data_IF_954747577990
#
_entry.id   IF_954747577990
#
_cell.length_a   1.000
_cell.length_b   1.000
_cell.length_c   1.000
_cell.angle_alpha   90.00
_cell.angle_beta   90.00
_cell.angle_gamma   90.00
#
_symmetry.space_group_name_H-M   'P 1'
#
loop_
_entity.id
_entity.type
_entity.pdbx_description
1 polymer ?
#
# COMPACT_ATOMS: atom_id res chain seq x y z
N UNK A 1 31.65 -19.01 -26.83
CA UNK A 1 31.73 -18.83 -25.35
C UNK A 1 31.82 -17.07 -25.20
N UNK A 2 32.76 -16.41 -25.85
CA UNK A 2 33.15 -14.85 -25.26
C UNK A 2 31.98 -14.21 -26.16
N UNK A 3 30.83 -14.42 -27.13
CA UNK A 3 29.81 -12.88 -26.73
C UNK A 3 28.69 -13.54 -25.68
N UNK A 4 28.72 -14.61 -25.04
CA UNK A 4 27.58 -14.82 -23.87
C UNK A 4 27.67 -14.35 -22.70
N UNK A 5 28.88 -14.61 -22.61
CA UNK A 5 29.51 -13.54 -21.07
C UNK A 5 29.22 -12.34 -21.12
N UNK A 6 29.36 -11.67 -22.12
CA UNK A 6 29.53 -10.08 -22.28
C UNK A 6 28.13 -9.48 -22.01
N UNK A 7 26.98 -10.33 -23.07
CA UNK A 7 25.51 -10.13 -22.43
C UNK A 7 25.27 -10.34 -20.84
N UNK A 8 25.65 -11.09 -20.36
CA UNK A 8 25.57 -10.94 -18.89
C UNK A 8 26.45 -9.86 -18.06
N UNK A 9 27.50 -9.67 -18.50
CA UNK A 9 28.36 -8.21 -17.58
C UNK A 9 27.49 -7.34 -17.88
N UNK A 10 25.96 -6.64 -18.68
CA UNK A 10 25.28 -5.73 -19.18
C UNK A 10 24.81 -5.65 -18.20
N UNK A 11 24.08 -7.11 -17.53
CA UNK A 11 23.10 -6.93 -16.70
C UNK A 11 23.24 -7.36 -15.28
N UNK A 12 24.79 -7.47 -14.73
CA UNK A 12 24.94 -7.04 -13.65
C UNK A 12 25.77 -5.38 -13.27
N UNK A 13 25.93 -4.95 -14.52
CA UNK A 13 26.23 -3.28 -14.40
C UNK A 13 24.92 -2.16 -14.67
N UNK A 14 23.43 -3.16 -15.01
CA UNK A 14 22.74 -2.43 -14.81
C UNK A 14 22.68 -1.79 -13.68
N UNK A 15 22.62 -0.49 -13.54
CA UNK A 15 23.07 0.31 -11.90
C UNK A 15 21.16 0.16 -11.54
N UNK A 16 21.28 -0.13 -10.35
CA UNK A 16 19.94 -0.45 -9.84
C UNK A 16 19.01 1.01 -9.92
N UNK A 17 17.92 0.73 -10.14
CA UNK A 17 17.17 1.84 -10.42
C UNK A 17 16.72 2.35 -9.32
N UNK A 18 17.84 3.88 -8.94
CA UNK A 18 17.15 4.48 -7.71
C UNK A 18 16.18 5.08 -7.94
N UNK A 19 14.80 4.80 -7.74
CA UNK A 19 13.61 5.27 -7.99
C UNK A 19 13.95 6.49 -6.76
N UNK A 20 14.00 7.67 -6.73
CA UNK A 20 14.12 8.65 -5.49
C UNK A 20 12.19 8.64 -5.30
N UNK A 21 12.85 8.13 -4.26
CA UNK A 21 10.83 8.91 -3.66
C UNK A 21 10.84 9.96 -3.67
N UNK A 22 9.19 10.05 -4.73
CA UNK A 22 8.83 11.13 -4.69
C UNK A 22 8.13 11.69 -3.46
N UNK A 23 8.96 13.02 -2.70
CA UNK A 23 8.48 13.36 -1.69
C UNK A 23 8.58 15.14 -2.19
N UNK A 24 7.23 15.47 -1.78
CA UNK A 24 6.76 16.89 -1.61
C UNK A 24 6.04 17.32 -0.41
N UNK A 25 7.72 18.74 -0.62
CA UNK A 25 7.48 19.22 0.91
C UNK A 25 6.48 19.90 1.01
N UNK A 26 5.10 20.33 1.85
CA UNK A 26 4.31 21.29 1.93
C UNK A 26 4.56 22.73 2.41
N UNK A 27 5.47 23.80 1.91
CA UNK A 27 5.51 25.02 2.12
C UNK A 27 4.54 25.52 2.73
N UNK A 28 3.78 26.05 3.75
CA UNK A 28 2.92 26.83 4.25
C UNK A 28 3.62 27.95 4.56
N UNK A 29 2.40 29.22 3.78
CA UNK A 29 2.57 30.56 4.07
C UNK A 29 2.38 30.95 5.22
N UNK A 30 1.11 29.64 5.77
CA UNK A 30 0.26 30.11 7.09
C UNK A 30 0.13 28.72 8.01
N UNK A 31 0.21 28.77 9.54
CA UNK A 31 0.11 27.21 10.19
C UNK A 31 -1.20 26.92 9.80
N UNK A 32 -0.81 25.54 9.30
CA UNK A 32 -2.02 24.88 8.50
C UNK A 32 -2.21 23.30 9.42
N UNK A 33 -3.40 23.09 10.22
CA UNK A 33 -3.24 21.38 10.25
C UNK A 33 -4.08 20.83 9.31
N UNK A 34 -3.24 20.06 8.82
CA UNK A 34 -3.88 19.22 7.65
C UNK A 34 -4.38 18.39 8.45
N UNK A 35 -5.51 17.37 7.71
CA UNK A 35 -6.53 16.24 8.51
C UNK A 35 -6.64 15.29 7.47
N UNK A 36 -6.64 15.29 6.18
CA UNK A 36 -7.15 14.62 5.07
C UNK A 36 -5.95 15.00 3.57
N UNK A 37 -6.37 13.63 2.69
CA UNK A 37 -6.00 13.57 1.62
C UNK A 37 -6.63 13.24 1.05
N UNK A 38 -6.22 13.56 -0.22
CA UNK A 38 -7.13 12.95 -1.62
C UNK A 38 -6.16 13.41 -2.99
N UNK A 39 -6.30 12.30 -4.18
CA UNK A 39 -5.36 12.39 -5.55
C UNK A 39 -6.50 12.50 -6.18
N UNK A 40 -6.24 13.81 -7.39
CA UNK A 40 -6.85 13.56 -8.16
C UNK A 40 -6.28 13.42 -9.83
N UNK A 41 -6.34 11.99 -9.84
CA UNK A 41 -5.55 11.77 -11.25
C UNK A 41 -5.37 12.59 -12.51
N UNK A 42 -7.50 13.37 -12.81
CA UNK A 42 -7.25 13.85 -13.76
C UNK A 42 -6.47 15.39 -13.65
N UNK A 43 -6.54 15.76 -12.51
CA UNK A 43 -5.71 16.98 -12.44
C UNK A 43 -4.13 17.40 -11.73
N UNK A 44 -4.33 16.09 -11.74
CA UNK A 44 -2.90 15.70 -11.38
C UNK A 44 -1.82 16.36 -9.93
N UNK A 45 -3.14 16.59 -9.16
CA UNK A 45 -2.54 17.18 -7.58
C UNK A 45 -3.38 16.51 -6.72
N UNK A 46 -2.72 16.79 -5.56
CA UNK A 46 -3.56 16.45 -4.14
C UNK A 46 -4.57 17.59 -3.70
N UNK A 47 -5.71 17.22 -3.37
CA UNK A 47 -6.35 18.04 -2.28
C UNK A 47 -6.08 17.39 -1.01
N UNK A 48 -6.03 18.56 0.15
CA UNK A 48 -6.23 18.47 1.34
C UNK A 48 -6.77 19.51 2.15
N UNK A 49 -7.58 18.51 2.92
CA UNK A 49 -8.74 19.11 4.07
C UNK A 49 -8.18 19.89 5.47
N UNK A 50 -8.73 21.49 5.82
CA UNK A 50 -7.87 21.37 7.03
C UNK A 50 -8.43 21.21 8.15
N UNK A 51 -8.22 20.66 9.50
CA UNK A 51 -8.78 20.70 10.43
C UNK A 51 -8.72 21.92 11.34
N UNK A 52 -8.17 22.66 10.76
CA UNK A 52 -8.29 24.20 11.50
C UNK A 52 -9.44 25.47 10.84
N UNK A 53 -10.16 25.02 9.97
CA UNK A 53 -11.05 25.66 9.30
C UNK A 53 -11.46 25.07 7.97
N UNK A 54 -12.97 25.75 7.47
CA UNK A 54 -13.29 24.97 6.29
C UNK A 54 -12.88 25.25 4.57
N UNK A 55 -11.06 24.83 4.93
CA UNK A 55 -10.23 25.19 4.39
C UNK A 55 -10.08 23.82 3.62
N UNK A 56 -10.02 23.76 1.93
CA UNK A 56 -9.50 23.11 0.98
C UNK A 56 -8.28 23.50 0.18
N UNK A 57 -7.82 22.87 0.15
CA UNK A 57 -6.49 23.29 -0.86
C UNK A 57 -6.29 22.16 -1.76
N UNK A 58 -5.75 22.24 -3.04
CA UNK A 58 -4.96 22.10 -3.68
C UNK A 58 -3.24 22.30 -3.38
N UNK A 59 -2.53 21.26 -3.71
CA UNK A 59 -0.92 20.58 -3.85
C UNK A 59 -0.74 19.90 -4.72
N UNK A 60 0.07 21.10 -5.79
CA UNK A 60 0.59 20.45 -7.03
C UNK A 60 2.19 19.40 -6.64
N UNK A 61 2.74 18.97 -7.77
CA UNK A 61 3.92 18.34 -7.48
C UNK A 61 4.71 19.15 -7.48
N UNK A 62 5.00 19.92 -7.54
CA UNK A 62 6.07 21.28 -6.97
C UNK A 62 5.76 21.40 -5.40
N UNK A 63 4.63 20.90 -5.06
CA UNK A 63 4.25 21.59 -3.29
C UNK A 63 3.67 23.04 -3.35
N UNK A 64 3.16 23.60 -4.12
CA UNK A 64 3.08 24.70 -3.99
C UNK A 64 1.12 24.22 -3.90
N UNK A 65 1.01 25.34 -3.10
CA UNK A 65 -0.57 25.04 -1.92
C UNK A 65 -1.46 26.43 -2.94
N UNK A 66 -2.47 26.25 -3.21
CA UNK A 66 -3.58 26.99 -3.89
C UNK A 66 -4.88 26.82 -3.11
N UNK A 67 -5.56 27.59 -2.72
CA UNK A 67 -6.75 27.49 -1.79
C UNK A 67 -8.09 26.96 -2.71
N UNK A 68 -9.25 25.83 -2.88
CA UNK A 68 -10.10 25.71 -3.38
C UNK A 68 -11.66 26.15 -2.88
N UNK A 69 -11.46 25.86 -2.16
CA UNK A 69 -12.78 26.24 -0.82
C UNK A 69 -12.37 27.15 0.52
N UNK A 70 -13.21 28.14 0.71
CA UNK A 70 -12.92 29.03 1.82
C UNK A 70 -14.00 29.15 1.98
N UNK A 71 -14.69 28.18 2.98
CA UNK A 71 -16.29 28.70 3.87
C UNK A 71 -15.68 30.10 4.84
N UNK A 72 -16.41 31.19 5.30
CA UNK A 72 -16.63 32.17 6.38
C UNK A 72 -17.21 31.00 7.67
N UNK A 73 -18.00 30.24 7.60
CA UNK A 73 -18.70 29.49 8.60
C UNK A 73 -18.00 28.51 9.68
N UNK A 74 -16.70 28.38 9.90
CA UNK A 74 -16.01 28.09 10.74
C UNK A 74 -16.01 26.37 10.96
N UNK A 75 -16.49 25.68 10.44
CA UNK A 75 -16.68 24.37 9.55
C UNK A 75 -15.19 23.31 9.98
N UNK A 76 -14.89 22.43 10.31
CA UNK A 76 -13.66 21.63 10.13
C UNK A 76 -13.83 20.49 9.41
N UNK A 77 -13.15 20.20 8.30
CA UNK A 77 -12.72 19.13 7.35
C UNK A 77 -12.52 18.11 8.28
N UNK A 78 -13.52 17.28 8.40
CA UNK A 78 -12.99 16.01 8.89
C UNK A 78 -12.41 14.85 7.68
N UNK A 79 -12.93 15.16 6.43
CA UNK A 79 -12.23 14.12 5.23
C UNK A 79 -12.70 14.48 4.39
N UNK A 80 -12.10 14.22 3.33
CA UNK A 80 -12.41 14.31 1.85
C UNK A 80 -11.96 13.03 1.05
N UNK A 81 -13.11 12.86 -0.02
CA UNK A 81 -12.85 11.86 -1.10
C UNK A 81 -13.05 12.02 -2.26
N UNK A 82 -12.69 11.86 -3.54
CA UNK A 82 -13.01 11.97 -5.05
C UNK A 82 -13.47 11.17 -5.63
N UNK A 83 -14.99 11.37 -5.53
CA UNK A 83 -15.82 10.73 -6.80
C UNK A 83 -15.43 10.98 -8.67
N UNK A 84 -14.26 10.44 -8.76
CA UNK A 84 -13.80 10.65 -10.36
C UNK A 84 -14.83 10.68 -11.80
N UNK A 85 -15.97 9.59 -11.39
CA UNK A 85 -16.92 9.05 -12.22
C UNK A 85 -18.28 10.19 -12.62
N UNK A 86 -18.16 10.83 -11.08
CA UNK A 86 -19.02 12.05 -11.75
C UNK A 86 -18.11 12.93 -11.35
N UNK A 87 -17.20 13.59 -11.29
CA UNK A 87 -16.40 14.20 -11.36
C UNK A 87 -16.53 15.47 -9.93
N UNK A 88 -16.92 14.87 -8.91
CA UNK A 88 -17.11 15.91 -7.33
C UNK A 88 -16.01 15.37 -6.57
N UNK A 89 -15.48 16.50 -5.95
CA UNK A 89 -15.14 16.23 -4.29
C UNK A 89 -16.68 16.26 -3.59
N UNK A 90 -16.03 14.98 -2.58
CA UNK A 90 -16.97 15.00 -1.26
C UNK A 90 -16.02 15.39 -0.19
N UNK A 91 -16.31 16.23 0.83
CA UNK A 91 -16.39 17.10 1.71
C UNK A 91 -17.18 17.20 3.08
N UNK A 92 -16.48 16.28 3.98
CA UNK A 92 -16.99 16.24 5.53
C UNK A 92 -17.26 16.78 6.38
N UNK A 93 -17.94 17.50 7.22
CA UNK A 93 -18.06 18.51 8.16
C UNK A 93 -17.87 18.28 9.28
N UNK A 94 -17.30 18.39 10.54
CA UNK A 94 -17.47 17.74 11.83
C UNK A 94 -18.07 18.26 12.59
N UNK A 95 -18.17 19.75 12.72
CA UNK A 95 -18.67 20.91 13.74
C UNK A 95 -20.07 20.94 12.79
N UNK A 96 -20.49 20.79 11.89
CA UNK A 96 -21.99 20.86 11.20
C UNK A 96 -22.66 19.55 11.34
N UNK A 97 -21.49 18.60 11.44
CA UNK A 97 -22.08 17.22 11.00
C UNK A 97 -22.91 16.88 9.50
N UNK A 98 -22.33 18.03 8.42
CA UNK A 98 -22.84 17.97 7.46
C UNK A 98 -21.80 17.11 6.33
N UNK A 99 -22.39 16.43 4.96
CA UNK A 99 -21.26 15.76 4.12
C UNK A 99 -21.33 16.46 2.88
N UNK A 100 -21.02 17.68 1.75
CA UNK A 100 -21.24 17.89 0.89
C UNK A 100 -20.91 17.40 -0.16
N UNK A 101 -21.06 17.43 -1.46
CA UNK A 101 -20.47 17.53 -3.04
C UNK A 101 -20.19 19.06 -3.48
N UNK A 102 -19.30 18.91 -3.77
CA UNK A 102 -18.91 20.27 -4.80
C UNK A 102 -18.16 19.05 -6.27
N UNK A 103 -18.83 20.11 -7.37
CA UNK A 103 -18.28 20.11 -9.12
C UNK A 103 -16.63 20.06 -8.38
N UNK A 104 -15.87 19.11 -9.49
CA UNK A 104 -14.52 19.55 -8.95
C UNK A 104 -13.95 20.47 -10.36
N UNK A 105 -14.74 20.54 -11.03
CA UNK A 105 -14.47 21.77 -12.09
C UNK A 105 -14.45 23.15 -11.80
N UNK A 106 -15.55 23.43 -11.34
CA UNK A 106 -15.52 24.58 -11.14
C UNK A 106 -15.42 25.00 -9.53
N UNK A 107 -15.43 23.89 -8.08
CA UNK A 107 -15.47 23.87 -6.58
C UNK A 107 -16.65 24.55 -6.27
N UNK A 108 -17.67 24.64 -7.15
CA UNK A 108 -19.21 25.07 -6.30
C UNK A 108 -19.72 23.94 -6.11
N UNK A 109 -20.33 24.61 -4.44
CA UNK A 109 -21.18 23.52 -3.45
C UNK A 109 -22.28 22.87 -4.76
N UNK A 110 -22.33 21.69 -5.27
CA UNK A 110 -23.24 21.22 -5.59
C UNK A 110 -25.04 20.86 -4.83
N UNK A 111 -24.47 20.13 -3.28
CA UNK A 111 -25.55 19.06 -2.40
C UNK A 111 -24.44 19.71 -1.07
N UNK A 112 -25.27 19.98 -0.23
CA UNK A 112 -25.15 19.54 1.39
C UNK A 112 -26.10 19.08 2.01
N UNK A 113 -25.30 17.87 2.83
CA UNK A 113 -26.80 17.03 3.35
C UNK A 113 -26.25 17.38 4.71
N UNK A 114 -26.89 17.64 5.80
CA UNK A 114 -27.20 17.56 7.43
C UNK A 114 -27.00 16.59 7.39
N UNK A 115 -26.38 15.52 8.64
CA UNK A 115 -26.07 14.28 9.24
C UNK A 115 -26.32 14.50 10.69
N UNK A 116 -27.87 14.81 11.28
CA UNK A 116 -28.19 15.32 13.01
C UNK A 116 -28.10 13.57 13.49
N UNK A 117 -27.72 12.12 12.84
CA UNK A 117 -27.32 11.42 13.30
C UNK A 117 -25.91 10.50 14.17
N UNK A 118 -25.14 11.99 13.64
CA UNK A 118 -24.11 11.49 13.80
C UNK A 118 -23.44 12.66 15.00
N UNK A 119 -24.58 13.51 15.46
CA UNK A 119 -24.57 14.24 16.75
C UNK A 119 -22.94 15.23 16.91
N UNK A 120 -22.80 15.84 15.53
CA UNK A 120 -21.43 16.84 15.89
C UNK A 120 -20.13 15.87 16.11
N UNK A 121 -20.33 14.47 15.32
CA UNK A 121 -19.32 13.51 15.30
C UNK A 121 -18.85 13.02 13.90
N UNK A 122 -19.41 13.58 12.91
CA UNK A 122 -18.80 13.74 11.73
C UNK A 122 -17.14 13.01 11.19
N UNK A 123 -16.78 11.84 10.80
CA UNK A 123 -15.82 11.50 10.78
C UNK A 123 -14.88 10.79 9.22
N UNK A 124 -14.89 10.03 8.77
CA UNK A 124 -14.27 9.63 7.32
C UNK A 124 -15.27 9.21 6.22
N UNK A 125 -14.91 9.63 5.08
CA UNK A 125 -15.83 9.35 4.27
C UNK A 125 -14.80 8.77 2.89
N UNK A 126 -16.17 7.66 2.58
CA UNK A 126 -15.59 6.73 0.84
C UNK A 126 -16.40 7.04 0.29
N UNK A 127 -16.37 6.48 -0.90
CA UNK A 127 -17.37 6.83 -2.23
C UNK A 127 -17.07 5.39 -2.87
N UNK A 128 -18.47 4.93 -3.13
CA UNK A 128 -18.45 4.26 -3.69
C UNK A 128 -18.79 4.76 -5.02
N UNK A 129 -17.53 4.11 -5.95
CA UNK A 129 -17.38 4.98 -7.37
C UNK A 129 -18.54 4.80 -8.39
N UNK A 130 -19.16 3.30 -8.72
CA UNK A 130 -20.07 2.82 -9.51
C UNK A 130 -21.37 3.33 -9.17
N UNK A 131 -21.59 3.07 -7.75
CA UNK A 131 -23.02 3.80 -7.59
C UNK A 131 -23.48 5.25 -7.29
N UNK A 132 -22.32 5.86 -6.77
CA UNK A 132 -21.90 7.16 -6.71
C UNK A 132 -22.67 7.29 -4.81
N UNK A 133 -22.32 6.16 -4.30
CA UNK A 133 -22.82 6.44 -2.76
C UNK A 133 -21.85 7.17 -2.16
N UNK A 134 -22.12 7.70 -0.99
CA UNK A 134 -21.11 8.35 -0.30
C UNK A 134 -21.30 7.21 1.41
N UNK A 135 -20.32 7.07 2.22
CA UNK A 135 -20.55 6.26 3.13
C UNK A 135 -19.72 7.19 4.43
N UNK A 136 -20.18 7.89 5.12
CA UNK A 136 -19.46 8.31 6.46
C UNK A 136 -20.02 7.88 7.67
N UNK A 137 -18.35 7.66 8.40
CA UNK A 137 -18.07 7.31 9.97
C UNK A 137 -18.69 8.42 10.97
N UNK A 138 -18.75 7.94 12.08
CA UNK A 138 -19.27 8.42 13.24
C UNK A 138 -17.62 8.38 14.15
N UNK A 139 -16.75 9.95 14.38
CA UNK A 139 -15.80 9.69 15.31
C UNK A 139 -16.15 9.32 16.67
N UNK A 140 -17.34 9.22 16.85
CA UNK A 140 -17.60 9.10 18.22
C UNK A 140 -18.35 7.97 18.44
N UNK A 141 -19.02 6.91 17.57
CA UNK A 141 -19.81 5.88 17.63
C UNK A 141 -19.68 5.30 16.36
N UNK A 142 -20.00 3.68 16.92
CA UNK A 142 -19.99 2.47 15.87
C UNK A 142 -21.02 3.27 14.40
N UNK A 143 -21.69 4.00 14.11
CA UNK A 143 -22.64 4.48 13.13
C UNK A 143 -21.39 4.81 11.64
N UNK A 144 -21.81 3.94 10.80
CA UNK A 144 -21.54 4.15 9.25
C UNK A 144 -22.87 4.51 8.94
N UNK A 145 -22.74 6.12 8.34
CA UNK A 145 -24.06 6.15 7.06
C UNK A 145 -23.81 6.24 5.71
N UNK A 146 -24.84 5.52 5.03
CA UNK A 146 -24.92 5.16 3.73
C UNK A 146 -25.68 6.50 3.05
N UNK A 147 -25.05 7.43 2.51
CA UNK A 147 -25.86 8.74 1.68
C UNK A 147 -25.85 8.99 0.36
N UNK A 148 -26.40 9.21 -0.24
CA UNK A 148 -26.82 9.91 -2.09
C UNK A 148 -26.53 11.19 -1.39
N UNK A 149 -25.55 12.01 -2.83
CA UNK A 149 -25.57 13.46 -2.34
C UNK A 149 -25.92 13.81 -4.10
N UNK A 150 -27.08 13.55 -4.86
CA UNK A 150 -27.35 13.42 -5.82
C UNK A 150 -28.80 14.51 -5.87
N UNK A 151 -28.95 15.58 -6.16
CA UNK A 151 -29.85 16.48 -5.92
C UNK A 151 -30.02 17.00 -4.84
N UNK A 152 -31.00 16.91 -3.81
CA UNK A 152 -31.29 17.69 -2.80
C UNK A 152 -30.22 16.32 -1.45
N UNK A 153 -29.81 15.60 -1.57
CA UNK A 153 -29.05 14.73 -0.56
C UNK A 153 -30.08 13.73 -0.22
N UNK A 154 -29.90 12.63 0.46
CA UNK A 154 -30.47 11.55 1.41
C UNK A 154 -29.50 10.39 1.76
N UNK A 155 -29.75 10.26 3.27
CA UNK A 155 -29.79 9.00 3.99
C UNK A 155 -30.41 8.28 3.46
N UNK A 156 -29.98 7.09 2.91
CA UNK A 156 -30.58 5.38 2.92
C UNK A 156 -30.01 4.52 3.58
N UNK A 157 -29.27 4.70 4.37
CA UNK A 157 -29.35 3.85 5.43
C UNK A 157 -28.31 3.40 6.54
N UNK A 158 -28.24 3.16 7.40
CA UNK A 158 -27.43 3.45 8.83
C UNK A 158 -27.20 1.95 9.15
N UNK A 159 -25.60 1.68 9.15
CA UNK A 159 -24.97 0.69 9.47
C UNK A 159 -24.57 1.13 10.85
N UNK A 160 -24.40 -0.40 11.86
CA UNK A 160 -24.35 -0.28 13.15
C UNK A 160 -23.19 -1.23 13.03
N UNK A 161 -21.70 -1.01 13.58
CA UNK A 161 -20.79 -1.79 13.91
C UNK A 161 -20.89 -2.40 15.52
N UNK A 162 -21.33 -3.59 15.59
CA UNK A 162 -21.94 -4.45 16.85
C UNK A 162 -20.19 -4.44 17.54
N UNK A 163 -19.95 -3.87 19.10
CA UNK A 163 -19.16 -3.93 20.06
C UNK A 163 -17.86 -2.89 19.53
N UNK A 164 -18.83 -1.53 18.88
CA UNK A 164 -17.87 0.04 19.23
C UNK A 164 -18.56 0.77 19.75
N UNK A 165 -19.25 -0.15 21.53
CA UNK A 165 -20.10 0.75 21.84
C UNK A 165 -19.42 2.01 22.62
N UNK A 166 -19.28 3.34 21.41
CA UNK A 166 -18.70 4.59 22.19
C UNK A 166 -17.04 4.48 21.81
N UNK A 167 -16.17 4.00 20.77
CA UNK A 167 -15.27 3.93 20.45
C UNK A 167 -14.48 4.80 19.42
N UNK A 168 -15.91 5.09 18.38
CA UNK A 168 -15.63 5.72 17.18
C UNK A 168 -15.19 5.02 15.99
N UNK A 169 -15.22 5.54 14.66
CA UNK A 169 -14.96 5.00 13.96
C UNK A 169 -13.74 5.93 13.03
N UNK A 170 -12.57 5.39 13.07
CA UNK A 170 -11.38 6.22 12.74
C UNK A 170 -11.04 6.06 11.07
N UNK A 171 -11.34 5.20 10.21
CA UNK A 171 -11.56 5.35 8.30
C UNK A 171 -12.06 4.29 8.00
N UNK A 172 -12.53 4.78 6.94
CA UNK A 172 -13.79 3.77 6.21
C UNK A 172 -12.81 4.06 4.49
N UNK A 173 -13.03 2.76 4.07
CA UNK A 173 -12.45 2.62 2.81
C UNK A 173 -13.73 1.55 2.20
N UNK A 174 -14.06 1.98 0.49
CA UNK A 174 -15.21 1.23 -0.23
C UNK A 174 -14.39 0.67 -1.25
N UNK A 175 -14.48 -0.97 -1.01
CA UNK A 175 -13.94 -1.84 -2.12
C UNK A 175 -15.49 -2.36 -3.62
N UNK A 176 -15.24 -1.79 -4.59
CA UNK A 176 -15.65 -2.02 -5.53
C UNK A 176 -15.53 -3.49 -5.81
N UNK A 177 -16.46 -3.85 -6.28
CA UNK A 177 -16.40 -5.76 -7.50
C UNK A 177 -17.46 -6.54 -7.37
N UNK A 178 -17.73 -7.79 -7.37
CA UNK A 178 -18.87 -8.59 -7.69
C UNK A 178 -19.32 -8.41 -6.01
N UNK A 179 -18.66 -8.19 -4.92
CA UNK A 179 -19.67 -8.19 -3.45
C UNK A 179 -18.70 -7.01 -2.73
N UNK A 180 -19.30 -5.62 -3.14
CA UNK A 180 -19.73 -4.34 -3.05
C UNK A 180 -19.40 -4.48 -0.98
N UNK A 181 -18.24 -4.10 -0.90
CA UNK A 181 -17.98 -3.94 0.90
C UNK A 181 -17.15 -2.70 1.18
N UNK A 182 -17.48 -2.24 2.29
CA UNK A 182 -16.33 -1.21 2.72
C UNK A 182 -15.74 -2.00 4.21
N UNK A 183 -14.22 -1.78 4.36
CA UNK A 183 -13.76 -1.78 5.43
C UNK A 183 -13.71 -0.32 6.61
N UNK A 184 -13.87 -0.84 7.98
CA UNK A 184 -13.94 0.47 8.47
C UNK A 184 -13.13 -0.01 9.75
N UNK A 185 -11.96 0.85 10.37
CA UNK A 185 -10.96 1.03 11.38
C UNK A 185 -11.72 1.59 12.38
N UNK A 186 -11.57 1.04 14.24
CA UNK A 186 -12.40 1.79 14.85
C UNK A 186 -11.09 2.00 15.73
N UNK A 187 -11.45 3.26 16.42
CA UNK A 187 -10.46 4.53 16.11
C UNK A 187 -9.43 3.65 17.62
N UNK A 188 -10.20 3.04 18.68
CA UNK A 188 -8.76 3.41 19.94
C UNK A 188 -8.97 2.08 19.70
N UNK A 189 -9.36 0.32 19.75
CA UNK A 189 -9.14 -0.41 19.30
C UNK A 189 -7.96 -1.12 18.21
N UNK A 190 -7.99 -0.21 16.81
CA UNK A 190 -7.69 -0.40 15.85
C UNK A 190 -8.21 -1.94 15.31
N UNK A 191 -9.42 -2.49 15.55
CA UNK A 191 -10.16 -2.92 14.90
C UNK A 191 -10.27 -2.86 13.84
N UNK A 192 -10.86 -3.96 12.64
CA UNK A 192 -11.13 -3.57 11.50
C UNK A 192 -12.26 -4.84 11.17
N UNK A 193 -13.33 -3.86 10.80
CA UNK A 193 -14.79 -4.64 10.08
C UNK A 193 -14.52 -4.66 9.11
N UNK A 194 -14.72 -5.44 7.98
CA UNK A 194 -15.84 -5.66 6.85
C UNK A 194 -17.31 -5.32 7.12
N UNK A 195 -17.95 -4.34 6.28
CA UNK A 195 -19.44 -4.29 6.30
C UNK A 195 -19.84 -4.40 4.70
N UNK A 196 -20.22 -5.36 4.56
CA UNK A 196 -21.29 -5.54 2.95
C UNK A 196 -22.10 -4.64 2.68
N UNK A 197 -22.39 -4.14 1.73
CA UNK A 197 -22.54 -2.32 0.62
C UNK A 197 -23.77 -2.20 0.75
N UNK A 198 -24.96 -3.86 0.52
CA UNK A 198 -26.06 -3.88 0.26
C UNK A 198 -27.05 -3.83 1.51
N UNK A 199 -26.79 -4.99 2.46
CA UNK A 199 -27.53 -5.18 3.89
C UNK A 199 -26.68 -4.94 4.99
N UNK A 200 -25.47 -4.31 5.20
CA UNK A 200 -24.73 -3.63 6.45
C UNK A 200 -24.01 -4.73 7.56
N UNK A 201 -24.49 -5.92 7.00
CA UNK A 201 -23.91 -7.36 7.43
C UNK A 201 -22.22 -6.88 7.70
N UNK A 202 -22.24 -6.98 9.44
CA UNK A 202 -20.67 -6.83 9.75
C UNK A 202 -20.24 -7.63 9.83
N UNK A 203 -18.58 -8.03 9.08
CA UNK A 203 -17.82 -9.10 10.00
C UNK A 203 -16.54 -8.30 10.62
N UNK A 204 -16.08 -8.90 11.66
CA UNK A 204 -15.18 -8.64 12.86
C UNK A 204 -14.07 -9.70 11.64
N UNK A 205 -13.42 -8.64 11.12
CA UNK A 205 -12.27 -9.29 10.56
C UNK A 205 -10.96 -9.23 11.24
N UNK A 206 -10.23 -8.36 12.14
CA UNK A 206 -9.14 -8.71 12.53
C UNK A 206 -9.31 -8.11 14.33
N UNK A 207 -9.65 -9.01 15.00
CA UNK A 207 -9.68 -8.79 16.66
C UNK A 207 -8.51 -9.19 17.00
N UNK A 208 -7.77 -7.70 17.95
CA UNK A 208 -6.64 -8.49 18.93
C UNK A 208 -6.85 -8.06 20.23
N UNK A 209 -6.94 -8.77 20.64
CA UNK A 209 -6.66 -8.33 22.54
C UNK A 209 -5.28 -8.48 23.12
N UNK A 210 -4.55 -8.45 21.69
CA UNK A 210 -2.95 -7.75 22.01
C UNK A 210 -2.57 -6.74 21.11
N UNK A 211 -3.32 -5.96 20.45
CA UNK A 211 -3.13 -4.82 19.86
C UNK A 211 -3.79 -3.74 20.96
N UNK A 212 -4.12 -4.20 22.32
CA UNK A 212 -4.79 -3.11 23.44
C UNK A 212 -3.22 -2.67 24.08
N UNK A 213 -1.95 -3.01 23.71
CA UNK A 213 -1.11 -2.85 24.94
C UNK A 213 -0.23 -1.21 24.10
N UNK A 214 -0.74 -1.20 22.91
CA UNK A 214 0.24 -0.07 22.28
C UNK A 214 -1.16 1.65 21.42
N UNK A 215 -2.00 1.95 22.41
CA UNK A 215 -2.45 2.49 22.19
C UNK A 215 -1.73 3.93 21.02
N UNK A 216 -3.07 4.62 20.79
CA UNK A 216 -4.25 4.70 20.26
C UNK A 216 -4.50 5.25 18.56
N UNK A 217 -4.68 5.01 17.84
CA UNK A 217 -5.41 5.75 16.50
C UNK A 217 -4.89 4.97 15.48
N UNK A 218 -6.07 4.18 14.70
CA UNK A 218 -5.45 3.62 13.36
C UNK A 218 -5.86 4.86 12.31
N UNK A 219 -4.90 5.51 11.80
CA UNK A 219 -5.01 6.69 11.39
C UNK A 219 -5.91 6.89 9.75
N UNK A 220 -5.39 5.95 8.97
CA UNK A 220 -6.00 5.86 7.42
C UNK A 220 -6.06 4.92 6.98
N UNK A 221 -7.39 4.01 5.95
CA UNK A 221 -6.79 3.16 5.29
C UNK A 221 -7.12 3.87 3.87
N UNK A 222 -6.21 3.14 3.06
CA UNK A 222 -7.19 3.17 1.52
C UNK A 222 -6.78 2.41 0.47
N UNK A 223 -7.68 2.57 -0.41
CA UNK A 223 -7.88 1.25 -1.33
C UNK A 223 -7.38 1.75 -2.85
N UNK A 224 -6.40 0.22 -2.91
CA UNK A 224 -6.27 0.22 -4.76
C UNK A 224 -7.28 -0.92 -5.59
N UNK A 225 -8.08 0.05 -6.21
CA UNK A 225 -8.66 -1.11 -7.67
C UNK A 225 -9.70 -2.09 -6.97
N UNK A 226 -8.98 -3.01 -6.35
CA UNK A 226 -10.10 -4.26 -5.85
C UNK A 226 -9.54 -5.02 -4.57
N UNK A 227 -8.53 -4.28 -3.81
CA UNK A 227 -7.34 -4.97 -3.09
C UNK A 227 -7.60 -3.57 -1.71
N UNK A 228 -7.65 -3.79 -0.32
CA UNK A 228 -7.73 -2.85 0.23
C UNK A 228 -6.18 -3.11 0.71
N UNK A 229 -5.64 -2.27 0.75
CA UNK A 229 -4.22 -1.42 1.24
C UNK A 229 -4.32 -0.43 2.98
N UNK A 230 -4.28 -0.77 4.35
CA UNK A 230 -4.04 -0.54 5.71
C UNK A 230 -3.07 0.24 5.57
N UNK A 231 -3.02 1.07 6.03
CA UNK A 231 -1.41 1.59 6.57
C UNK A 231 -1.71 2.45 7.91
N UNK A 232 -0.96 1.78 8.71
CA UNK A 232 -0.94 1.87 9.99
C UNK A 232 0.28 2.33 10.40
N UNK A 233 -0.10 3.80 10.90
CA UNK A 233 1.65 4.74 11.32
C UNK A 233 1.56 4.55 12.96
N UNK A 234 2.53 4.38 13.50
CA UNK A 234 2.71 4.06 14.82
C UNK A 234 3.60 5.84 15.17
N UNK A 235 2.78 5.91 16.57
CA UNK A 235 3.74 7.65 17.28
C UNK A 235 5.18 6.93 17.55
N UNK A 236 5.91 5.53 17.27
CA UNK A 236 7.05 5.27 17.38
C UNK A 236 8.32 5.84 15.69
N UNK A 237 7.35 6.13 14.76
CA UNK A 237 8.06 6.53 13.46
C UNK A 237 8.26 4.70 12.63
N UNK A 238 7.22 4.50 12.81
CA UNK A 238 7.16 3.16 12.48
C UNK A 238 5.57 2.72 11.52
N UNK A 239 5.84 2.72 9.90
CA UNK A 239 4.61 2.59 9.27
C UNK A 239 4.47 0.98 9.28
N UNK A 240 3.35 0.49 8.81
CA UNK A 240 3.41 -1.01 8.62
C UNK A 240 2.09 -0.75 7.63
N UNK A 241 2.35 -1.08 6.44
CA UNK A 241 1.13 -1.20 5.50
C UNK A 241 0.98 -2.70 5.28
N UNK A 242 -0.47 -2.80 5.52
CA UNK A 242 -0.67 -3.82 5.27
C UNK A 242 -1.82 -4.14 4.34
N UNK A 243 -1.39 -4.69 2.71
CA UNK A 243 -1.60 -4.40 1.74
C UNK A 243 -2.59 -6.14 1.62
N UNK A 244 -3.91 -6.36 1.59
CA UNK A 244 -4.56 -6.92 1.47
C UNK A 244 -5.10 -8.10 0.34
N UNK A 245 -4.48 -9.21 -0.23
CA UNK A 245 -4.63 -10.14 -1.28
C UNK A 245 -5.74 -10.45 -1.52
N UNK A 246 -6.41 -10.90 -0.01
CA UNK A 246 -7.98 -11.98 -0.21
C UNK A 246 -8.30 -11.23 1.71
N UNK A 247 -9.23 -12.14 1.65
CA UNK A 247 -10.23 -12.37 2.63
C UNK A 247 -9.43 -12.29 3.81
N UNK A 248 -9.35 -11.57 4.90
CA UNK A 248 -8.43 -11.55 5.90
C UNK A 248 -9.01 -12.11 7.29
N UNK A 249 -8.12 -12.67 8.06
CA UNK A 249 -8.12 -14.04 9.06
C UNK A 249 -6.94 -13.41 9.51
N UNK A 250 -6.97 -12.86 10.76
CA UNK A 250 -5.83 -12.89 11.57
C UNK A 250 -4.28 -12.27 11.65
N UNK A 251 -3.60 -11.06 12.41
CA UNK A 251 -2.39 -11.02 11.81
C UNK A 251 -1.90 -10.21 13.24
N UNK A 252 -0.84 -11.09 14.18
CA UNK A 252 0.14 -9.98 14.81
C UNK A 252 1.78 -10.99 14.59
N UNK A 253 2.47 -10.44 14.58
CA UNK A 253 4.27 -10.98 14.42
C UNK A 253 4.06 -12.45 13.82
N UNK A 254 3.63 -13.39 13.58
CA UNK A 254 3.36 -14.14 12.35
C UNK A 254 2.41 -13.40 11.67
N UNK A 255 2.29 -12.71 11.21
CA UNK A 255 1.73 -11.26 10.51
C UNK A 255 2.01 -11.73 8.86
N UNK A 256 3.65 -11.71 8.95
CA UNK A 256 4.36 -11.87 7.71
C UNK A 256 4.15 -13.48 7.02
N UNK A 257 4.06 -14.78 8.02
CA UNK A 257 3.50 -15.79 8.18
C UNK A 257 2.92 -16.15 7.90
N UNK A 258 1.30 -15.56 8.52
CA UNK A 258 -0.14 -15.94 8.54
C UNK A 258 -0.31 -15.45 7.34
N UNK A 259 0.04 -14.22 7.16
CA UNK A 259 -0.04 -13.91 5.65
C UNK A 259 0.07 -14.41 4.70
N UNK A 260 1.18 -15.19 4.70
CA UNK A 260 1.83 -16.22 3.90
C UNK A 260 1.18 -17.42 3.36
N UNK A 261 0.53 -18.00 4.90
CA UNK A 261 -0.24 -19.14 4.86
C UNK A 261 -1.59 -18.81 4.58
N UNK A 262 -2.35 -17.44 4.08
CA UNK A 262 -3.89 -17.19 4.04
C UNK A 262 -3.54 -16.90 2.52
N UNK A 263 -2.24 -16.66 1.63
CA UNK A 263 -2.46 -15.84 0.58
C UNK A 263 -2.25 -14.37 0.06
N UNK A 264 -2.04 -13.51 1.96
CA UNK A 264 -2.03 -12.29 1.61
C UNK A 264 -0.78 -11.39 1.50
N UNK A 265 -0.33 -10.72 1.06
CA UNK A 265 1.20 -9.96 1.21
C UNK A 265 1.93 -8.82 2.23
N UNK A 266 1.72 -9.40 3.12
CA UNK A 266 2.61 -8.12 4.08
C UNK A 266 3.70 -7.47 3.35
N UNK A 267 3.56 -6.16 2.60
CA UNK A 267 4.77 -5.76 2.30
C UNK A 267 4.99 -4.90 3.35
N UNK A 268 6.08 -4.57 3.85
CA UNK A 268 6.65 -3.58 3.97
C UNK A 268 7.36 -2.81 3.23
N UNK A 269 6.50 -1.62 3.52
CA UNK A 269 7.14 -0.19 3.01
C UNK A 269 8.28 0.17 2.60
N UNK A 270 8.88 1.08 1.90
CA UNK A 270 9.70 1.47 1.71
C UNK A 270 9.89 2.85 2.74
N UNK A 271 8.54 3.05 3.89
CA UNK A 271 8.79 4.38 4.42
C UNK A 271 9.45 4.62 5.56
N UNK A 272 10.65 5.45 5.06
CA UNK A 272 11.34 5.61 6.53
C UNK A 272 10.85 6.93 7.15
N UNK A 273 9.73 6.41 7.82
CA UNK A 273 9.41 7.57 9.00
C UNK A 273 10.16 8.07 9.98
N UNK A 274 10.33 9.18 10.26
CA UNK A 274 11.34 9.36 11.45
C UNK A 274 11.04 9.17 12.72
N UNK A 275 11.65 8.94 13.38
CA UNK A 275 10.84 8.81 15.09
C UNK A 275 10.04 9.73 15.73
N UNK A 276 10.11 11.00 14.98
CA UNK A 276 8.53 12.06 15.56
C UNK A 276 7.84 12.85 14.40
N UNK A 277 7.52 11.99 13.28
CA UNK A 277 7.17 11.87 11.84
C UNK A 277 5.59 10.87 12.16
N UNK A 278 4.38 12.43 11.49
CA UNK A 278 3.25 11.52 12.20
C UNK A 278 2.12 11.26 10.83
N UNK A 279 1.86 9.85 10.67
CA UNK A 279 0.71 9.79 9.10
C UNK A 279 -0.21 10.27 9.77
N UNK A 280 -0.94 10.88 8.83
CA UNK A 280 -1.85 12.02 8.93
C UNK A 280 -3.21 11.67 7.73
N UNK A 281 -2.74 11.51 6.80
CA UNK A 281 -3.74 10.83 6.10
C UNK A 281 -3.20 10.09 4.93
N UNK A 282 -3.90 8.90 4.04
CA UNK A 282 -3.53 8.37 3.08
C UNK A 282 -4.19 8.55 1.90
N UNK A 283 -3.69 8.63 0.66
CA UNK A 283 -4.46 8.82 -0.52
C UNK A 283 -4.38 7.66 -1.41
N UNK A 284 -4.98 6.99 -2.19
CA UNK A 284 -4.18 5.67 -3.43
C UNK A 284 -4.06 6.79 -4.61
N UNK A 285 -3.32 6.19 -5.50
CA UNK A 285 -2.45 6.68 -7.12
C UNK A 285 -3.08 4.94 -7.80
N UNK A 286 -3.34 5.44 -8.75
CA UNK A 286 -3.25 4.35 -9.97
C UNK A 286 -1.61 2.88 -9.88
N UNK A 287 -2.38 2.38 -9.39
CA UNK A 287 -0.67 1.14 -9.95
C UNK A 287 -0.28 1.15 -8.09
N UNK A 288 0.94 0.51 -8.82
CA UNK A 288 1.77 -0.01 -6.81
C UNK A 288 1.64 0.99 -6.01
N UNK A 289 0.91 2.24 -6.05
CA UNK A 289 1.01 3.49 -5.24
C UNK A 289 0.49 3.92 -4.70
N UNK A 290 0.52 4.40 -3.33
CA UNK A 290 -0.03 5.44 -2.31
C UNK A 290 0.99 6.48 -2.07
N UNK A 291 0.06 7.55 -1.75
CA UNK A 291 0.05 9.02 -1.19
C UNK A 291 0.58 8.87 0.07
N UNK A 292 1.11 9.34 1.13
CA UNK A 292 0.83 9.48 2.36
C UNK A 292 1.25 10.96 3.02
N UNK A 293 0.46 11.38 3.86
CA UNK A 293 0.37 13.09 4.01
C UNK A 293 1.39 12.85 5.57
N UNK A 294 2.28 13.55 5.84
CA UNK A 294 3.58 13.11 7.13
C UNK A 294 3.30 14.08 7.63
N UNK A 295 2.89 14.67 8.88
CA UNK A 295 3.63 15.65 9.70
C UNK A 295 4.84 15.51 10.02
N UNK A 296 6.19 16.39 10.07
CA UNK A 296 7.12 16.63 11.36
C UNK A 296 7.50 17.69 11.91
N UNK A 297 7.81 17.62 12.72
CA UNK A 297 8.39 18.82 13.44
C UNK A 297 9.17 20.15 12.02
N UNK A 298 9.40 19.97 11.04
CA UNK A 298 9.53 20.92 9.98
C UNK A 298 8.27 21.47 8.96
N UNK A 299 7.12 20.85 9.33
CA UNK A 299 5.99 20.81 8.39
C UNK A 299 5.11 19.81 7.95
N UNK A 300 4.31 19.89 6.61
CA UNK A 300 3.54 18.81 6.42
C UNK A 300 4.23 18.56 4.99
N UNK A 301 4.57 16.88 4.62
CA UNK A 301 5.05 16.66 3.57
C UNK A 301 3.72 15.74 3.04
N UNK A 302 3.83 15.50 1.04
CA UNK A 302 3.64 13.92 0.77
C UNK A 302 4.34 13.15 0.32
N UNK A 303 4.40 11.66 0.96
CA UNK A 303 5.33 10.73 0.49
C UNK A 303 4.31 10.03 -0.17
N UNK A 304 5.40 9.68 -1.56
CA UNK A 304 4.95 8.39 -2.29
C UNK A 304 5.75 7.20 -1.61
N UNK A 305 4.73 6.57 -1.81
CA UNK A 305 5.30 4.88 -1.01
C UNK A 305 4.48 4.14 -2.46
N UNK A 306 5.41 3.33 -3.14
CA UNK A 306 5.93 2.48 -4.01
C UNK A 306 5.74 0.94 -3.60
N UNK A 307 4.69 0.22 -3.46
CA UNK A 307 4.90 -1.29 -2.87
C UNK A 307 5.39 -2.04 -3.97
N UNK A 308 6.91 -2.66 -3.69
CA UNK A 308 7.26 -3.56 -4.64
C UNK A 308 6.43 -4.97 -3.90
N UNK A 309 5.70 -5.56 -5.07
CA UNK A 309 5.45 -7.28 -4.82
C UNK A 309 6.53 -7.55 -4.61
N UNK A 310 7.01 -8.45 -3.17
CA UNK A 310 8.17 -8.29 -2.43
C UNK A 310 9.44 -9.23 -3.84
N UNK A 311 10.54 -8.75 -4.26
CA UNK A 311 11.07 -9.17 -4.89
C UNK A 311 11.64 -11.02 -4.34
N UNK A 312 10.44 -11.43 -5.27
CA UNK A 312 10.67 -13.20 -5.30
C UNK A 312 10.88 -13.74 -6.47
N UNK A 313 11.66 -12.92 -7.25
CA UNK A 313 11.76 -13.04 -8.26
C UNK A 313 13.57 -12.72 -9.22
N UNK A 314 14.46 -11.84 -7.91
CA UNK A 314 15.48 -11.56 -8.08
C UNK A 314 16.50 -12.84 -7.84
N UNK A 315 16.06 -13.87 -7.09
CA UNK A 315 16.95 -15.58 -6.93
C UNK A 315 16.48 -15.93 -8.61
N UNK A 316 15.38 -15.82 -9.69
CA UNK A 316 15.23 -17.12 -10.63
C UNK A 316 16.25 -17.00 -11.32
N UNK A 317 16.29 -15.63 -11.79
CA UNK A 317 17.59 -15.44 -12.86
C UNK A 317 18.90 -16.19 -12.61
N UNK A 318 19.30 -15.73 -11.06
CA UNK A 318 20.76 -16.18 -10.76
C UNK A 318 20.40 -17.67 -10.83
N UNK A 319 19.30 -18.40 -10.18
CA UNK A 319 18.95 -19.73 -9.63
C UNK A 319 19.09 -20.73 -11.48
N UNK A 320 18.86 -20.17 -11.82
CA UNK A 320 18.73 -19.95 -13.67
C UNK A 320 20.28 -20.32 -14.32
N UNK A 321 20.88 -19.46 -13.90
CA UNK A 321 22.38 -19.38 -14.41
C UNK A 321 23.13 -20.25 -14.05
N UNK A 322 22.81 -20.50 -12.20
CA UNK A 322 23.30 -21.42 -11.19
C UNK A 322 23.76 -22.82 -12.00
N UNK A 323 22.29 -23.06 -12.24
CA UNK A 323 21.78 -24.49 -12.42
C UNK A 323 22.29 -24.30 -14.48
N UNK A 324 22.49 -23.59 -15.11
CA UNK A 324 23.08 -23.55 -16.14
C UNK A 324 24.88 -23.95 -16.43
N UNK A 325 25.14 -23.21 -15.28
CA UNK A 325 27.06 -23.77 -15.30
C UNK A 325 27.11 -24.97 -14.56
N UNK A 326 25.95 -25.20 -13.92
CA UNK A 326 25.83 -26.82 -13.12
C UNK A 326 26.40 -27.73 -14.26
N UNK A 327 25.28 -28.12 -15.28
CA UNK A 327 25.17 -28.86 -16.38
C UNK A 327 26.63 -28.56 -17.26
N UNK A 328 26.64 -27.35 -17.23
CA UNK A 328 27.78 -27.39 -18.27
C UNK A 328 28.86 -27.71 -17.50
N UNK A 329 29.18 -27.58 -16.46
CA UNK A 329 30.04 -28.19 -15.61
C UNK A 329 30.22 -29.85 -15.33
N UNK A 330 29.09 -30.29 -15.52
CA UNK A 330 29.02 -31.55 -15.32
C UNK A 330 29.37 -32.09 -16.59
N UNK A 331 29.37 -31.65 -17.64
CA UNK A 331 29.16 -32.04 -19.25
C UNK A 331 30.70 -32.63 -19.54
N UNK A 332 31.15 -31.23 -19.27
CA UNK A 332 32.87 -30.96 -19.58
C UNK A 332 33.40 -31.61 -18.53
N UNK A 333 33.24 -31.99 -17.48
CA UNK A 333 33.56 -33.17 -16.19
C UNK A 333 33.14 -34.79 -16.92
N UNK A 334 32.28 -34.94 -17.51
CA UNK A 334 31.78 -36.03 -18.13
C UNK A 334 32.95 -36.77 -18.84
N UNK A 335 33.11 -35.62 -20.41
CA UNK A 335 34.03 -35.64 -21.15
C UNK A 335 35.66 -35.84 -20.80
N UNK A 336 35.78 -35.10 -19.92
CA UNK A 336 37.49 -35.30 -19.03
C UNK A 336 37.78 -36.96 -19.18
N UNK A 337 36.52 -37.14 -18.02
CA UNK A 337 36.91 -38.76 -17.87
C UNK A 337 37.09 -39.64 -18.66
N UNK A 338 36.20 -39.63 -20.19
CA UNK A 338 35.80 -40.08 -20.83
C UNK A 338 37.63 -39.91 -21.76
N UNK A 339 38.10 -38.87 -21.67
CA UNK A 339 39.50 -38.73 -22.17
C UNK A 339 40.32 -39.02 -21.53
N UNK A 340 40.61 -39.32 -20.05
CA UNK A 340 41.44 -39.90 -19.12
C UNK A 340 41.25 -41.57 -19.32
N UNK A 341 40.14 -42.13 -19.50
CA UNK A 341 39.63 -43.16 -19.81
C UNK A 341 40.28 -43.75 -20.83
N UNK A 342 40.58 -43.31 -22.24
CA UNK A 342 41.16 -43.27 -23.34
C UNK A 342 42.39 -43.23 -23.43
N UNK A 343 43.10 -42.54 -23.06
CA UNK A 343 44.43 -42.29 -22.41
C UNK A 343 44.83 -43.23 -21.15
N UNK A 344 44.19 -44.14 -20.62
CA UNK A 344 45.36 -45.38 -19.85
C UNK A 344 44.64 -46.15 -20.64
N UNK A 345 43.83 -46.38 -21.35
CA UNK A 345 44.01 -47.37 -22.26
C UNK A 345 44.69 -47.64 -23.30
N UNK A 346 45.31 -46.70 -24.05
CA UNK A 346 46.29 -46.34 -24.86
C UNK A 346 47.57 -46.42 -24.32
N UNK A 347 47.70 -46.34 -22.69
CA UNK A 347 49.09 -46.66 -22.01
C UNK A 347 48.73 -48.05 -21.66
N UNK A 348 48.13 -48.62 -21.07
CA UNK A 348 48.22 -49.98 -21.26
C UNK A 348 48.57 -51.10 -22.39
N UNK A 349 47.76 -50.26 -23.44
CA UNK A 349 48.15 -50.95 -24.74
C UNK A 349 49.81 -50.78 -25.23
N UNK A 350 50.53 -49.94 -24.57
CA UNK A 350 52.04 -48.91 -24.70
C UNK A 350 52.84 -49.92 -23.71
N UNK A 351 52.55 -50.27 -22.34
CA UNK A 351 53.15 -50.63 -21.72
C UNK A 351 53.82 -52.35 -22.00
N UNK A 352 53.51 -52.71 -22.35
CA UNK A 352 54.07 -54.42 -22.87
C UNK A 352 54.80 -54.71 -23.61
N UNK A 353 55.34 -53.61 -24.61
CA UNK A 353 56.58 -53.53 -25.37
C UNK A 353 57.80 -53.53 -24.73
N UNK A 354 58.17 -52.86 -23.67
CA UNK A 354 59.22 -52.33 -22.61
C UNK A 354 59.66 -53.33 -22.05
N UNK A 355 59.24 -54.14 -21.23
CA UNK A 355 59.38 -55.22 -20.52
C UNK A 355 60.09 -56.17 -21.26
N UNK A 356 59.92 -56.37 -22.70
CA UNK A 356 60.87 -57.55 -23.52
C UNK A 356 62.23 -56.74 -24.55
N UNK A 357 62.15 -55.76 -23.86
CA UNK A 357 63.92 -54.83 -24.42
C UNK A 357 64.78 -54.89 -23.69
N UNK A 358 64.27 -55.36 -22.11
CA UNK A 358 65.41 -55.29 -20.78
C UNK A 358 65.82 -56.47 -20.17
N UNK A 359 65.02 -57.77 -20.97
CA UNK A 359 65.43 -59.04 -20.67
C UNK A 359 66.98 -59.68 -21.66
N UNK A 360 66.82 -58.88 -22.66
CA UNK A 360 67.94 -59.08 -23.47
C UNK A 360 69.37 -58.18 -22.96
N UNK A 361 69.19 -57.64 -22.30
CA UNK A 361 70.92 -56.93 -22.45
C UNK A 361 71.57 -57.23 -20.89
N UNK A 362 71.75 -58.72 -20.72
CA UNK A 362 72.16 -59.25 -19.46
C UNK A 362 72.97 -60.54 -20.12
N UNK A 363 73.10 -60.91 -21.46
CA UNK A 363 74.15 -61.79 -21.91
C UNK A 363 75.30 -61.57 -23.08
N UNK A 364 75.61 -60.35 -22.71
CA UNK A 364 76.68 -60.13 -23.26
C UNK A 364 77.75 -59.22 -22.07
N UNK A 365 78.43 -59.75 -21.00
CA UNK A 365 79.72 -59.41 -20.28
C UNK A 365 80.15 -60.98 -19.61
#
# INVERSE_FOLDING_TARGET
MLPIFFFFLIFLLSPPTSFAVHNITISPSTPLRLSSLAWDPIGKHFIVGSSDGPTVYTVSDAGMVEHILSNTSGEFVASIAVDLVRRRLIVAFSNSSSVAAYDMKSYRKVCELPLPQLDGSTGRVAVDMENGQVFVTSSRSGIVLKVLLDGDGSIISEYKIKGNDNHGLGSIVHVNGESPHFLVIQKETGKIFEVRSKDGIVNEILSSRKLKMLAPSGNAIALHSVKPVILRAWHSGQAVLVACYRSLLSLEKDVYEDAKKYGMTVMQPDISIKNQDQLVAVATHVGKKAYALVKSPLGYRIEEVEWSAGKMYTFLPVLVVVLFYVVIFAHFFNERRKQLAQLKDLRREAEPQSVELQGKNHQLM
#
